data_IF_489380398663
#
_entry.id   IF_489380398663
#
_cell.length_a   1.000
_cell.length_b   1.000
_cell.length_c   1.000
_cell.angle_alpha   90.00
_cell.angle_beta   90.00
_cell.angle_gamma   90.00
#
_symmetry.space_group_name_H-M   'P 1'
#
loop_
_entity.id
_entity.type
_entity.pdbx_description
1 polymer ?
#
# COMPACT_ATOMS: atom_id res chain seq x y z
N UNK A 1 -41.12 3.34 -18.81
CA UNK A 1 -39.52 3.79 -19.50
C UNK A 1 -38.92 4.47 -18.30
N UNK A 2 -37.19 3.81 -18.21
CA UNK A 2 -36.54 4.35 -17.20
C UNK A 2 -36.06 5.64 -17.69
N UNK A 3 -36.48 6.72 -16.41
CA UNK A 3 -36.61 8.13 -16.42
C UNK A 3 -35.03 8.42 -16.88
N UNK A 4 -35.30 9.29 -18.15
CA UNK A 4 -33.78 9.69 -18.73
C UNK A 4 -32.85 10.62 -17.51
N UNK A 5 -33.30 11.42 -17.13
CA UNK A 5 -32.89 12.03 -15.88
C UNK A 5 -32.21 11.04 -14.66
N UNK A 6 -32.36 9.93 -14.36
CA UNK A 6 -32.21 8.76 -13.65
C UNK A 6 -30.24 8.20 -14.13
N UNK A 7 -30.81 7.81 -15.35
CA UNK A 7 -29.51 7.35 -16.34
C UNK A 7 -28.51 8.04 -16.63
N UNK A 8 -29.04 9.38 -16.75
CA UNK A 8 -27.39 10.28 -17.13
C UNK A 8 -27.13 10.34 -15.42
N UNK A 9 -27.71 10.95 -14.18
CA UNK A 9 -27.44 10.79 -13.27
C UNK A 9 -26.22 9.53 -12.70
N UNK A 10 -26.79 8.41 -12.69
CA UNK A 10 -25.76 7.29 -12.81
C UNK A 10 -24.69 7.31 -13.57
N UNK A 11 -24.81 8.05 -14.71
CA UNK A 11 -23.75 7.76 -15.85
C UNK A 11 -22.25 8.88 -15.24
N UNK A 12 -23.13 9.94 -14.56
CA UNK A 12 -21.85 11.19 -14.21
C UNK A 12 -21.35 10.79 -13.07
N UNK A 13 -22.18 9.94 -11.99
CA UNK A 13 -21.66 9.24 -11.03
C UNK A 13 -20.25 8.19 -10.81
N UNK A 14 -20.54 7.16 -12.17
CA UNK A 14 -19.56 6.52 -12.86
C UNK A 14 -18.37 7.08 -12.96
N UNK A 15 -18.58 8.16 -13.88
CA UNK A 15 -17.68 9.18 -14.81
C UNK A 15 -16.97 9.88 -13.83
N UNK A 16 -17.27 10.61 -12.82
CA UNK A 16 -16.57 11.10 -11.71
C UNK A 16 -16.00 9.97 -10.82
N UNK A 17 -16.32 9.27 -10.74
CA UNK A 17 -15.45 7.96 -9.57
C UNK A 17 -14.18 7.09 -10.85
N UNK A 18 -14.64 7.54 -11.99
CA UNK A 18 -13.81 6.75 -12.74
C UNK A 18 -12.55 7.41 -12.64
N UNK A 19 -12.97 8.61 -13.37
CA UNK A 19 -11.43 9.61 -13.49
C UNK A 19 -11.15 10.25 -11.90
N UNK A 20 -11.22 9.91 -10.86
CA UNK A 20 -11.04 9.60 -9.60
C UNK A 20 -10.02 8.50 -9.12
N UNK A 21 -10.67 7.66 -9.51
CA UNK A 21 -10.16 5.96 -9.17
C UNK A 21 -8.36 6.55 -10.11
N UNK A 22 -8.70 6.85 -11.36
CA UNK A 22 -7.55 6.61 -12.30
C UNK A 22 -5.71 7.46 -11.21
N UNK A 23 -6.49 8.84 -11.17
CA UNK A 23 -5.54 9.06 -10.25
C UNK A 23 -4.38 8.94 -8.90
N UNK A 24 -5.64 8.02 -8.46
CA UNK A 24 -4.47 7.31 -7.03
C UNK A 24 -4.01 6.42 -7.28
N UNK A 25 -4.12 5.18 -8.73
CA UNK A 25 -3.38 4.44 -9.06
C UNK A 25 -1.79 5.02 -8.99
N UNK A 26 -1.99 5.83 -9.70
CA UNK A 26 -0.49 6.64 -10.15
C UNK A 26 -0.06 8.05 -9.13
N UNK A 27 -0.87 7.52 -7.94
CA UNK A 27 0.19 7.65 -6.55
C UNK A 27 0.73 7.08 -5.91
N UNK A 28 0.02 6.00 -5.93
CA UNK A 28 0.45 5.20 -5.07
C UNK A 28 1.74 4.16 -5.85
N UNK A 29 2.04 4.18 -7.69
CA UNK A 29 3.05 3.95 -7.93
C UNK A 29 4.04 4.66 -7.67
N UNK A 30 3.85 6.16 -7.13
CA UNK A 30 5.10 7.16 -7.30
C UNK A 30 5.55 6.79 -5.74
N UNK A 31 4.64 6.56 -4.96
CA UNK A 31 4.40 5.97 -3.37
C UNK A 31 5.55 4.53 -3.29
N UNK A 32 5.13 3.72 -4.65
CA UNK A 32 6.18 2.84 -4.21
C UNK A 32 7.63 3.25 -4.61
N UNK A 33 8.15 3.85 -5.57
CA UNK A 33 9.32 4.25 -6.23
C UNK A 33 10.23 4.80 -5.25
N UNK A 34 9.14 5.77 -4.39
CA UNK A 34 9.94 6.43 -3.28
C UNK A 34 10.06 5.71 -2.38
N UNK A 35 9.59 4.46 -1.92
CA UNK A 35 10.26 3.87 -1.19
C UNK A 35 11.27 2.41 -1.48
N UNK A 36 11.27 2.29 -2.71
CA UNK A 36 12.36 1.45 -3.35
C UNK A 36 13.58 2.54 -3.31
N UNK A 37 13.38 3.75 -3.80
CA UNK A 37 14.03 4.77 -3.50
C UNK A 37 14.70 4.92 -1.98
N UNK A 38 13.93 5.14 -1.02
CA UNK A 38 14.31 5.03 0.25
C UNK A 38 15.23 3.71 1.02
N UNK A 39 14.92 2.34 0.24
CA UNK A 39 15.68 1.00 0.37
C UNK A 39 16.95 1.41 -0.37
N UNK A 40 17.34 2.07 -1.43
CA UNK A 40 18.44 2.11 -1.62
C UNK A 40 19.66 3.31 -1.03
N UNK A 41 19.04 4.08 -0.62
CA UNK A 41 19.35 5.27 0.04
C UNK A 41 19.76 4.70 1.35
N UNK A 42 19.59 4.30 2.17
CA UNK A 42 19.18 4.16 3.29
C UNK A 42 19.99 3.02 3.60
N UNK A 43 21.12 2.44 3.11
CA UNK A 43 22.31 1.30 3.40
C UNK A 43 22.53 1.20 5.08
N UNK A 44 22.64 2.18 5.13
CA UNK A 44 23.50 2.26 6.79
C UNK A 44 22.69 2.14 8.22
N UNK A 45 21.74 2.07 8.09
CA UNK A 45 20.63 2.48 9.04
C UNK A 45 19.53 1.49 8.77
N UNK A 46 19.69 0.43 9.50
CA UNK A 46 18.41 -0.66 9.33
C UNK A 46 16.63 -0.21 9.45
N UNK A 47 16.86 0.62 10.37
CA UNK A 47 15.96 0.83 10.99
C UNK A 47 15.05 1.90 9.52
N UNK A 48 15.64 2.69 8.98
CA UNK A 48 15.22 3.60 7.75
C UNK A 48 14.75 2.28 6.84
N UNK A 49 15.61 1.34 6.48
CA UNK A 49 15.55 0.17 5.34
C UNK A 49 14.06 -0.27 6.00
N UNK A 50 13.83 -1.05 7.16
CA UNK A 50 12.18 -1.68 7.81
C UNK A 50 11.53 -0.56 6.91
N UNK A 51 11.49 0.49 7.62
CA UNK A 51 10.32 1.93 7.29
C UNK A 51 10.07 1.23 5.74
N UNK A 52 10.69 1.69 5.29
CA UNK A 52 11.24 2.02 3.54
C UNK A 52 10.27 0.70 2.93
N UNK A 53 10.77 -0.46 3.87
CA UNK A 53 9.87 -1.78 3.15
C UNK A 53 8.18 -1.77 3.67
N UNK A 54 8.17 -1.33 4.83
CA UNK A 54 6.82 -1.15 5.37
C UNK A 54 5.86 -0.36 4.43
N UNK A 55 6.39 1.09 3.63
CA UNK A 55 5.99 1.62 2.91
C UNK A 55 5.68 1.54 1.50
N UNK A 56 6.93 0.46 1.00
CA UNK A 56 6.25 -0.34 -0.12
C UNK A 56 5.37 -1.65 -0.24
N UNK A 57 5.10 -1.90 0.94
CA UNK A 57 3.87 -2.38 1.42
C UNK A 57 2.80 -1.66 1.59
N UNK A 58 2.46 -0.53 1.95
CA UNK A 58 1.30 0.12 2.18
C UNK A 58 1.09 0.43 0.45
N UNK A 59 2.09 0.82 -0.47
CA UNK A 59 1.77 1.49 -1.50
C UNK A 59 1.44 -0.05 -2.57
N UNK A 60 1.89 -1.30 -2.30
CA UNK A 60 1.01 -2.39 -2.97
C UNK A 60 -0.60 -2.33 -2.39
N UNK A 61 -0.63 -2.62 -0.59
CA UNK A 61 -2.26 -2.84 -0.36
C UNK A 61 -3.17 -1.16 -1.30
N UNK A 62 -2.43 -0.02 -1.39
CA UNK A 62 -3.08 0.83 -2.15
C UNK A 62 -3.61 0.50 -3.10
N UNK A 63 -2.48 -0.17 -4.13
CA UNK A 63 -2.68 -1.05 -5.71
C UNK A 63 -4.20 -1.47 -5.17
N UNK A 64 -3.90 -2.93 -4.46
CA UNK A 64 -5.31 -3.53 -4.09
C UNK A 64 -6.64 -2.80 -3.91
N UNK A 65 -6.27 -1.76 -3.08
CA UNK A 65 -7.82 -1.03 -2.92
C UNK A 65 -8.40 -0.29 -3.95
N UNK A 66 -7.53 0.25 -4.65
CA UNK A 66 -8.08 0.84 -6.03
C UNK A 66 -8.32 0.31 -6.70
N UNK A 67 -7.68 -0.77 -7.24
CA UNK A 67 -7.95 -1.95 -8.23
C UNK A 67 -9.32 -2.48 -7.74
N UNK A 68 -9.75 -2.94 -6.33
CA UNK A 68 -10.78 -3.91 -6.00
C UNK A 68 -12.28 -2.84 -6.37
N UNK A 69 -11.80 -1.46 -5.98
CA UNK A 69 -13.09 -0.13 -6.68
C UNK A 69 -13.36 -0.18 -8.34
N UNK A 70 -12.03 -0.14 -8.79
CA UNK A 70 -12.48 -0.30 -10.26
C UNK A 70 -12.81 -1.66 -10.83
N UNK A 71 -12.63 -2.87 -10.32
CA UNK A 71 -13.51 -3.60 -10.96
C UNK A 71 -14.66 -4.32 -10.10
N UNK A 72 -15.17 -3.04 -9.21
CA UNK A 72 -16.29 -3.41 -8.12
C UNK A 72 -16.40 -4.88 -7.69
N UNK A 73 -14.74 -5.66 -6.88
CA UNK A 73 -14.87 -6.75 -6.81
C UNK A 73 -14.23 -6.45 -5.20
N UNK A 74 -14.63 -7.86 -4.85
CA UNK A 74 -14.19 -7.74 -3.35
C UNK A 74 -12.86 -8.69 -2.64
N UNK A 75 -12.56 -8.98 -3.89
CA UNK A 75 -11.29 -9.41 -4.13
C UNK A 75 -9.78 -8.97 -3.55
N UNK A 76 -10.30 -7.52 -4.17
CA UNK A 76 -8.82 -6.81 -3.65
C UNK A 76 -9.05 -6.19 -2.38
N UNK A 77 -10.39 -6.19 -1.78
CA UNK A 77 -10.30 -5.63 -0.09
C UNK A 77 -9.35 -6.38 0.87
N UNK A 78 -10.01 -8.15 0.10
CA UNK A 78 -9.30 -9.26 1.02
C UNK A 78 -8.08 -8.75 1.06
N UNK A 79 -7.19 -9.07 -0.11
CA UNK A 79 -5.87 -9.37 -0.40
C UNK A 79 -5.14 -7.80 0.15
N UNK A 80 -5.79 -6.91 0.72
CA UNK A 80 -5.45 -6.12 1.42
C UNK A 80 -5.42 -6.16 3.10
N UNK A 81 -6.03 -6.94 3.45
CA UNK A 81 -5.78 -7.18 5.00
C UNK A 81 -5.07 -8.37 5.54
N UNK A 82 -4.42 -9.43 4.12
CA UNK A 82 -3.61 -10.08 4.16
C UNK A 82 -2.55 -9.53 4.42
N UNK A 83 -1.99 -9.02 3.43
CA UNK A 83 -0.92 -7.47 3.14
C UNK A 83 -0.52 -6.87 4.82
N UNK A 84 -1.74 -6.54 5.40
CA UNK A 84 -1.58 -5.77 6.13
C UNK A 84 -1.61 -6.39 7.64
N UNK A 85 -1.88 -7.95 7.53
CA UNK A 85 -1.26 -8.79 8.27
C UNK A 85 0.13 -9.39 8.04
N UNK A 86 1.01 -9.73 6.64
CA UNK A 86 1.97 -9.76 6.39
C UNK A 86 2.87 -8.61 7.38
N UNK A 87 2.42 -7.75 6.95
CA UNK A 87 3.15 -6.12 7.00
C UNK A 87 3.49 -6.19 8.69
N UNK A 88 2.22 -6.45 9.53
CA UNK A 88 2.64 -6.61 10.63
C UNK A 88 3.94 -7.60 11.54
N UNK A 89 3.74 -8.75 10.89
CA UNK A 89 4.18 -10.11 10.57
C UNK A 89 5.64 -9.69 10.55
N UNK A 90 6.17 -8.79 9.34
CA UNK A 90 7.38 -8.63 8.81
C UNK A 90 8.10 -7.84 10.06
N UNK A 91 7.36 -6.61 10.38
CA UNK A 91 7.65 -5.54 11.08
C UNK A 91 8.41 -5.91 12.63
N UNK A 92 7.31 -7.15 13.03
CA UNK A 92 7.80 -7.59 14.19
C UNK A 92 9.06 -8.20 14.26
N UNK A 93 9.00 -9.35 13.04
CA UNK A 93 10.67 -9.80 12.97
C UNK A 93 11.73 -8.97 13.11
N UNK A 94 11.61 -8.12 11.89
CA UNK A 94 12.35 -6.90 11.50
C UNK A 94 12.89 -5.97 12.95
N UNK A 95 11.93 -5.75 13.78
CA UNK A 95 12.37 -5.18 15.16
C UNK A 95 13.29 -6.27 16.31
N UNK A 96 12.76 -7.23 16.11
CA UNK A 96 13.21 -8.59 16.46
C UNK A 96 14.59 -8.57 16.58
N UNK A 97 15.12 -8.90 15.21
CA UNK A 97 16.41 -8.83 14.97
C UNK A 97 17.04 -8.03 15.15
N UNK A 98 16.90 -6.32 15.02
CA UNK A 98 17.21 -5.67 15.37
C UNK A 98 17.77 -5.85 16.94
N UNK A 99 17.09 -5.39 17.90
CA UNK A 99 16.86 -5.69 19.43
C UNK A 99 18.18 -6.50 19.46
N UNK A 100 18.05 -7.85 19.01
CA UNK A 100 19.04 -9.21 19.25
C UNK A 100 20.14 -8.86 18.93
N UNK A 101 20.33 -8.00 17.53
CA UNK A 101 21.92 -7.72 17.24
C UNK A 101 22.03 -6.45 18.18
N UNK A 102 21.65 -5.50 18.88
CA UNK A 102 22.29 -4.67 19.42
C UNK A 102 22.49 -5.22 20.76
N UNK A 103 21.58 -5.83 21.45
CA UNK A 103 22.17 -7.02 22.63
C UNK A 103 23.35 -7.62 22.45
N UNK A 104 23.72 -8.38 21.59
CA UNK A 104 24.69 -8.85 21.43
C UNK A 104 26.47 -7.68 21.27
N UNK A 105 26.04 -6.51 20.54
CA UNK A 105 26.89 -6.09 20.03
C UNK A 105 27.20 -5.56 21.84
N UNK A 106 26.69 -5.21 22.60
CA UNK A 106 26.95 -4.59 24.00
C UNK A 106 27.45 -5.60 24.51
N UNK A 107 27.57 -6.95 24.44
CA UNK A 107 27.84 -8.01 25.51
C UNK A 107 29.40 -7.93 25.25
N UNK A 108 30.05 -7.58 24.25
CA UNK A 108 31.93 -7.83 23.93
C UNK A 108 32.26 -5.97 23.99
#
# INVERSE_FOLDING_TARGET
MPNLQLFLIDNYYKLIINHFNSNWIYFSIILFFIAIHGVFLSRKNIIIVLMSIELMLISIMLIFIFFSLYLDDFFGQVSTLFILSIGASESAVGLSLIVSYYKSYNYF
#
